data_IF_020649997695
#
_entry.id   IF_020649997695
#
_cell.length_a   1.000
_cell.length_b   1.000
_cell.length_c   1.000
_cell.angle_alpha   90.00
_cell.angle_beta   90.00
_cell.angle_gamma   90.00
#
_symmetry.space_group_name_H-M   'P 1'
#
loop_
_entity.id
_entity.type
_entity.pdbx_description
1 polymer ?
#
# COMPACT_ATOMS: atom_id res chain seq x y z
N UNK A 1 25.46 43.55 -9.23
CA UNK A 1 23.95 43.11 -8.41
C UNK A 1 23.16 43.47 -9.21
N UNK A 2 22.34 42.16 -10.17
CA UNK A 2 20.97 42.28 -10.81
C UNK A 2 20.87 40.62 -10.70
N UNK A 3 20.22 40.07 -9.46
CA UNK A 3 20.02 38.86 -9.86
C UNK A 3 18.55 39.18 -10.63
N UNK A 4 18.25 38.21 -11.48
CA UNK A 4 17.21 37.69 -12.74
C UNK A 4 17.18 36.36 -13.10
N UNK A 5 16.25 35.55 -12.40
CA UNK A 5 15.70 34.93 -12.97
C UNK A 5 15.87 34.09 -14.03
N UNK A 6 17.24 33.16 -13.67
CA UNK A 6 17.00 31.79 -13.81
C UNK A 6 16.59 30.95 -12.34
N UNK A 7 15.69 30.67 -11.70
CA UNK A 7 15.61 29.37 -10.76
C UNK A 7 15.03 28.83 -12.10
N UNK A 8 15.97 27.61 -12.33
CA UNK A 8 15.87 26.73 -12.33
C UNK A 8 14.53 25.88 -11.87
N UNK A 9 12.78 26.39 -12.20
CA UNK A 9 11.72 25.67 -11.90
C UNK A 9 12.31 24.34 -12.12
N UNK A 10 12.46 23.64 -10.83
CA UNK A 10 12.52 21.80 -10.90
C UNK A 10 10.97 21.50 -11.22
N UNK A 11 10.18 21.80 -12.27
CA UNK A 11 9.02 21.00 -11.85
C UNK A 11 9.44 20.04 -11.75
N UNK A 12 8.86 19.50 -10.62
CA UNK A 12 8.72 18.03 -9.63
C UNK A 12 7.39 17.74 -9.90
N UNK A 13 7.22 17.23 -11.66
CA UNK A 13 6.22 16.41 -11.77
C UNK A 13 5.73 15.54 -10.70
N UNK A 14 5.40 15.81 -9.39
CA UNK A 14 4.97 14.70 -8.92
C UNK A 14 3.72 14.16 -9.37
N UNK A 15 3.53 12.76 -10.59
CA UNK A 15 2.71 12.33 -10.95
C UNK A 15 2.09 11.44 -9.63
N UNK A 16 0.78 11.84 -9.81
CA UNK A 16 0.07 11.95 -8.68
C UNK A 16 -0.05 10.15 -8.96
N UNK A 17 0.86 9.62 -7.80
CA UNK A 17 0.40 8.34 -7.76
C UNK A 17 -0.87 8.19 -7.95
N UNK A 18 -1.63 6.66 -8.40
CA UNK A 18 -3.40 6.52 -8.35
C UNK A 18 -3.51 6.01 -7.79
N UNK A 19 -3.83 6.04 -5.62
CA UNK A 19 -4.30 4.89 -4.98
C UNK A 19 -5.47 4.80 -5.25
N UNK A 20 -5.82 3.59 -5.06
CA UNK A 20 -7.34 3.10 -4.63
C UNK A 20 -7.33 2.03 -3.42
N UNK A 21 -8.30 2.39 -2.25
CA UNK A 21 -8.95 1.71 -1.25
C UNK A 21 -9.97 0.65 -2.02
N UNK A 22 -9.88 -0.70 -1.35
CA UNK A 22 -10.71 -1.65 -1.39
C UNK A 22 -10.68 -2.11 -0.20
N UNK A 23 -11.83 -3.20 0.17
CA UNK A 23 -11.97 -4.54 0.69
C UNK A 23 -10.73 -5.41 0.23
N UNK A 24 -10.19 -5.87 1.49
CA UNK A 24 -9.35 -7.34 1.28
C UNK A 24 -10.15 -8.72 1.05
N UNK A 25 -9.65 -8.97 -0.18
CA UNK A 25 -10.10 -10.42 -0.51
C UNK A 25 -9.26 -11.59 -0.49
N UNK A 26 -9.79 -12.92 -0.34
CA UNK A 26 -8.63 -14.01 -0.56
C UNK A 26 -7.63 -14.14 -1.13
N UNK A 27 -8.20 -13.78 -2.46
CA UNK A 27 -6.90 -13.20 -3.59
C UNK A 27 -5.37 -12.23 -3.43
N UNK A 28 -5.93 -11.52 -2.07
CA UNK A 28 -4.48 -10.82 -1.49
C UNK A 28 -3.97 -11.31 -0.47
N UNK A 29 -4.30 -12.38 0.06
CA UNK A 29 -3.82 -13.33 0.95
C UNK A 29 -2.21 -13.23 1.33
N UNK A 30 -1.67 -13.59 0.01
CA UNK A 30 0.02 -13.90 -0.79
C UNK A 30 0.84 -12.34 -0.33
N UNK A 31 0.10 -11.06 -0.97
CA UNK A 31 0.54 -10.22 -0.31
C UNK A 31 0.67 -9.18 0.51
N UNK A 32 -0.65 -9.96 1.28
CA UNK A 32 -0.77 -9.17 2.62
C UNK A 32 0.44 -9.85 3.31
N UNK A 33 0.75 -11.12 3.11
CA UNK A 33 1.34 -12.06 4.30
C UNK A 33 2.98 -11.12 3.90
N UNK A 34 3.35 -11.12 2.71
CA UNK A 34 4.64 -10.50 2.56
C UNK A 34 4.94 -9.47 3.12
N UNK A 35 3.72 -8.48 3.22
CA UNK A 35 3.76 -6.82 3.83
C UNK A 35 4.18 -7.40 5.42
N UNK A 36 2.85 -8.09 5.95
CA UNK A 36 3.12 -8.68 7.33
C UNK A 36 4.43 -9.09 7.44
N UNK A 37 5.23 -9.94 7.15
CA UNK A 37 6.41 -10.26 7.31
C UNK A 37 7.30 -9.48 7.41
N UNK A 38 7.33 -8.41 6.31
CA UNK A 38 8.17 -7.48 6.63
C UNK A 38 8.00 -6.07 7.98
N UNK A 39 6.86 -6.11 7.84
CA UNK A 39 6.60 -5.01 9.36
C UNK A 39 6.40 -5.44 10.56
N UNK A 40 6.36 -7.20 10.72
CA UNK A 40 6.47 -7.56 12.18
C UNK A 40 7.50 -8.37 12.29
N UNK A 41 7.53 -8.52 13.63
CA UNK A 41 8.92 -9.40 14.73
C UNK A 41 8.19 -11.08 14.45
N UNK A 42 6.76 -10.83 14.35
CA UNK A 42 6.05 -12.08 14.70
C UNK A 42 4.79 -12.21 13.86
N UNK A 43 5.13 -12.40 12.75
CA UNK A 43 4.01 -12.64 11.52
C UNK A 43 2.84 -13.22 11.72
N UNK A 44 1.40 -12.91 11.38
CA UNK A 44 0.19 -13.78 11.63
C UNK A 44 0.85 -15.22 11.53
N UNK A 45 -0.02 -16.41 11.70
CA UNK A 45 0.30 -17.44 10.84
C UNK A 45 -0.44 -17.24 9.93
N UNK A 46 -0.13 -18.33 8.63
CA UNK A 46 -1.24 -18.36 7.40
C UNK A 46 -2.65 -18.97 7.96
N UNK A 47 -3.54 -19.40 8.74
CA UNK A 47 -4.30 -19.86 8.77
C UNK A 47 -5.11 -19.10 9.44
N UNK A 48 -4.94 -18.07 10.41
CA UNK A 48 -5.40 -16.92 11.01
C UNK A 48 -5.47 -15.95 10.36
N UNK A 49 -4.27 -15.76 9.26
CA UNK A 49 -4.82 -14.26 8.25
C UNK A 49 -6.01 -14.88 7.33
N UNK A 50 -6.29 -16.51 6.49
CA UNK A 50 -7.30 -16.51 6.24
C UNK A 50 -8.20 -16.22 7.06
N UNK A 51 -8.29 -17.07 7.78
CA UNK A 51 -9.43 -16.57 9.08
C UNK A 51 -10.01 -15.01 8.88
N UNK A 52 -9.09 -14.04 9.32
CA UNK A 52 -9.40 -12.76 9.36
C UNK A 52 -10.05 -12.36 8.35
N UNK A 53 -9.20 -12.68 7.16
CA UNK A 53 -9.92 -12.76 5.43
C UNK A 53 -11.28 -13.15 5.22
N UNK A 54 -11.82 -13.91 5.66
CA UNK A 54 -12.98 -14.29 5.35
C UNK A 54 -14.62 -14.39 6.14
N UNK A 55 -13.69 -14.54 7.47
CA UNK A 55 -15.12 -14.11 8.24
C UNK A 55 -14.65 -13.74 10.11
N UNK A 56 -13.51 -13.18 10.24
CA UNK A 56 -13.33 -12.91 11.86
C UNK A 56 -12.50 -11.56 12.03
N UNK A 57 -12.63 -10.56 10.70
CA UNK A 57 -12.30 -9.45 10.99
C UNK A 57 -13.46 -8.73 10.38
N UNK A 58 -14.14 -7.59 11.19
CA UNK A 58 -15.10 -6.96 10.88
C UNK A 58 -14.88 -5.97 9.36
N UNK A 59 -13.63 -5.93 9.26
CA UNK A 59 -13.22 -4.96 8.18
C UNK A 59 -11.54 -5.45 7.82
N UNK A 60 -11.15 -5.81 6.37
CA UNK A 60 -9.99 -5.42 6.09
C UNK A 60 -9.97 -4.76 4.61
N UNK A 61 -8.74 -3.88 4.83
CA UNK A 61 -8.43 -3.15 3.78
C UNK A 61 -7.35 -2.87 2.73
N UNK A 62 -7.04 -3.12 1.73
CA UNK A 62 -5.80 -2.63 1.35
C UNK A 62 -5.98 -1.77 0.26
N UNK A 63 -4.83 -1.06 -0.07
CA UNK A 63 -4.76 -0.13 -0.82
C UNK A 63 -3.41 -0.71 -1.81
N UNK A 64 -4.28 -0.63 -3.31
CA UNK A 64 -3.71 -0.52 -4.90
C UNK A 64 -2.72 1.12 -4.85
N UNK A 65 -1.42 0.55 -5.59
CA UNK A 65 -0.28 1.32 -6.16
C UNK A 65 -0.76 1.03 -7.28
N UNK A 66 -1.00 1.48 -8.53
CA UNK A 66 -0.68 0.95 -9.62
C UNK A 66 -1.67 -0.12 -10.18
N UNK A 67 -2.42 -0.53 -9.29
CA UNK A 67 -2.79 -1.74 -9.08
C UNK A 67 -2.24 -2.90 -8.58
N UNK A 68 -1.13 -2.55 -7.83
CA UNK A 68 -0.23 -3.62 -7.24
C UNK A 68 -0.60 -3.02 -5.60
N UNK A 69 -0.85 -4.23 -4.38
CA UNK A 69 -1.23 -4.19 -3.15
C UNK A 69 0.50 -4.12 -2.52
#
# INVERSE_FOLDING_TARGET
MINSLLEDEMIETTEKLKIKFRDATIKDLKEIQKIERLCFKYPYPTYYMRALLETLADTAIVAEIENEI
#
